data_IF_546483570216
#
_entry.id   IF_546483570216
#
_cell.length_a   1.000
_cell.length_b   1.000
_cell.length_c   1.000
_cell.angle_alpha   90.00
_cell.angle_beta   90.00
_cell.angle_gamma   90.00
#
_symmetry.space_group_name_H-M   'P 1'
#
loop_
_entity.id
_entity.type
_entity.pdbx_description
1 polymer ?
#
# COMPACT_ATOMS: atom_id res chain seq x y z
N UNK A 1 60.02 43.52 -19.91
CA UNK A 1 58.41 43.34 -20.43
C UNK A 1 58.18 42.04 -19.57
N UNK A 2 57.08 43.08 -18.32
CA UNK A 2 56.53 42.16 -17.35
C UNK A 2 55.33 42.44 -17.78
N UNK A 3 54.51 40.94 -18.06
CA UNK A 3 53.02 40.80 -19.05
C UNK A 3 52.13 40.00 -17.45
N UNK A 4 51.36 41.65 -16.89
CA UNK A 4 49.78 41.07 -15.84
C UNK A 4 48.97 40.12 -17.00
N UNK A 5 49.09 39.24 -16.28
CA UNK A 5 47.69 38.92 -16.49
C UNK A 5 46.43 39.13 -15.31
N UNK A 6 45.81 39.48 -16.01
CA UNK A 6 44.56 39.73 -15.44
C UNK A 6 43.80 38.52 -15.28
N UNK A 7 42.98 38.14 -13.97
CA UNK A 7 42.74 37.51 -13.44
C UNK A 7 40.95 37.61 -13.43
N UNK A 8 39.93 37.28 -14.53
CA UNK A 8 38.25 37.53 -14.75
C UNK A 8 38.32 36.44 -13.60
N UNK A 9 37.77 37.13 -12.85
CA UNK A 9 36.80 36.08 -11.56
C UNK A 9 35.61 35.77 -12.56
N UNK A 10 35.49 34.34 -12.74
CA UNK A 10 33.71 34.00 -13.42
C UNK A 10 32.85 33.41 -12.00
N UNK A 11 32.43 34.47 -11.77
CA UNK A 11 31.30 34.26 -10.62
C UNK A 11 30.51 33.34 -10.76
N UNK A 12 30.34 32.10 -10.58
CA UNK A 12 29.40 31.13 -11.02
C UNK A 12 28.05 31.34 -10.29
N UNK A 13 27.14 32.05 -10.53
CA UNK A 13 25.92 31.92 -9.74
C UNK A 13 25.25 30.04 -10.07
N UNK A 14 25.66 29.31 -9.42
CA UNK A 14 24.56 28.14 -9.29
C UNK A 14 23.38 28.43 -9.11
N UNK A 15 22.35 28.52 -9.58
CA UNK A 15 20.56 28.05 -9.54
C UNK A 15 20.80 27.67 -8.13
N UNK A 16 20.18 28.06 -7.19
CA UNK A 16 19.77 27.49 -5.79
C UNK A 16 18.96 26.80 -6.38
N UNK A 17 18.88 25.53 -6.53
CA UNK A 17 17.89 24.31 -6.43
C UNK A 17 17.17 24.47 -4.75
N UNK A 18 16.10 25.27 -5.37
CA UNK A 18 15.35 24.84 -4.10
C UNK A 18 14.01 23.25 -3.91
N UNK A 19 15.60 22.90 -2.64
CA UNK A 19 15.06 21.40 -2.52
C UNK A 19 13.21 21.60 -1.96
N UNK A 20 13.16 21.01 -2.99
CA UNK A 20 11.50 21.20 -2.67
C UNK A 20 11.30 20.32 -1.18
N UNK A 21 10.95 21.37 -0.16
CA UNK A 21 10.45 21.39 1.33
C UNK A 21 9.30 20.24 1.27
N UNK A 22 8.86 19.14 2.21
CA UNK A 22 7.95 18.32 2.45
C UNK A 22 7.20 19.08 2.99
N UNK A 23 5.57 19.50 2.98
CA UNK A 23 5.00 19.68 3.38
C UNK A 23 4.18 18.77 4.63
N UNK A 24 3.48 19.78 5.80
CA UNK A 24 3.19 19.36 7.23
C UNK A 24 2.67 17.47 6.86
N UNK A 25 1.15 17.64 5.90
CA UNK A 25 0.50 16.51 5.34
C UNK A 25 1.98 15.36 5.27
N UNK A 26 3.02 15.99 4.13
CA UNK A 26 3.75 14.68 3.49
C UNK A 26 4.89 14.30 4.82
N UNK A 27 5.14 14.86 5.70
CA UNK A 27 6.26 14.88 6.78
C UNK A 27 5.22 13.62 7.59
N UNK A 28 3.78 14.04 7.88
CA UNK A 28 3.07 13.11 9.09
C UNK A 28 2.77 11.90 8.05
N UNK A 29 2.55 12.00 6.77
CA UNK A 29 2.31 10.08 6.25
C UNK A 29 4.23 9.10 6.28
N UNK A 30 4.90 9.99 6.10
CA UNK A 30 6.24 9.46 6.35
C UNK A 30 6.54 8.66 7.71
N UNK A 31 6.09 10.07 8.52
CA UNK A 31 6.69 9.77 9.78
C UNK A 31 5.55 8.47 10.58
N UNK A 32 4.64 8.52 9.85
CA UNK A 32 3.24 6.98 10.49
C UNK A 32 3.90 6.13 9.52
N UNK A 33 4.43 5.85 8.51
CA UNK A 33 4.66 4.70 7.67
C UNK A 33 6.13 4.48 7.76
N UNK A 34 6.91 5.24 8.15
CA UNK A 34 8.13 4.59 8.73
C UNK A 34 8.30 3.62 9.67
N UNK A 35 8.00 2.90 10.54
CA UNK A 35 7.66 1.65 10.96
C UNK A 35 7.87 0.84 10.09
N UNK A 36 6.70 0.52 9.23
CA UNK A 36 6.70 -0.37 8.35
C UNK A 36 7.80 -0.91 7.20
N UNK A 37 8.19 0.94 6.53
CA UNK A 37 9.48 1.01 5.53
C UNK A 37 10.56 0.23 6.26
N UNK A 38 10.62 0.81 7.57
CA UNK A 38 12.05 0.08 8.12
C UNK A 38 12.59 -1.17 8.30
N UNK A 39 10.80 -1.81 8.71
CA UNK A 39 10.90 -3.32 8.48
C UNK A 39 10.94 -3.57 7.70
N UNK A 40 10.42 -3.31 6.34
CA UNK A 40 10.44 -3.56 4.80
C UNK A 40 11.67 -3.95 4.44
N UNK A 41 12.48 -2.54 5.00
CA UNK A 41 13.87 -2.94 4.50
C UNK A 41 14.67 -4.22 5.04
N UNK A 42 14.47 -4.10 6.45
CA UNK A 42 14.98 -5.02 6.83
C UNK A 42 14.72 -6.71 6.69
N UNK A 43 13.67 -6.78 5.99
CA UNK A 43 12.96 -7.88 5.38
C UNK A 43 13.84 -8.09 3.99
N UNK A 44 14.55 -6.74 3.34
CA UNK A 44 15.34 -7.13 2.00
C UNK A 44 14.56 -6.12 0.89
N UNK A 45 13.74 -5.91 1.26
CA UNK A 45 12.47 -5.44 0.41
C UNK A 45 12.82 -4.09 -0.66
N UNK A 46 12.85 -4.12 -2.22
CA UNK A 46 14.03 -2.66 -2.76
C UNK A 46 12.78 -1.77 -2.82
N UNK A 47 12.78 -1.09 -2.15
CA UNK A 47 11.46 -0.17 -1.30
C UNK A 47 12.02 1.59 -1.81
N UNK A 48 11.50 2.43 -2.65
CA UNK A 48 11.74 3.31 -2.51
C UNK A 48 10.42 4.35 -2.80
N UNK A 49 10.73 5.60 -1.56
CA UNK A 49 9.73 6.27 -1.25
C UNK A 49 9.93 7.64 -2.59
N UNK A 50 8.75 8.00 -2.76
CA UNK A 50 8.54 8.74 -4.14
C UNK A 50 7.71 9.93 -3.44
N UNK A 51 8.04 11.15 -3.19
CA UNK A 51 6.94 12.10 -2.56
C UNK A 51 6.75 12.76 -4.19
N UNK A 52 5.43 13.24 -4.57
CA UNK A 52 5.15 13.99 -5.46
C UNK A 52 5.11 15.37 -5.20
N UNK A 53 5.64 16.37 -5.85
CA UNK A 53 5.84 17.92 -5.47
C UNK A 53 5.05 18.87 -5.95
N UNK A 54 4.33 17.88 -7.37
CA UNK A 54 3.05 18.75 -7.59
C UNK A 54 2.10 18.21 -7.35
N UNK A 55 0.88 19.30 -7.52
CA UNK A 55 -0.55 18.83 -7.06
C UNK A 55 -1.05 17.94 -7.93
N UNK A 56 -1.77 17.00 -7.35
CA UNK A 56 -1.93 15.43 -8.06
C UNK A 56 -3.94 15.21 -7.41
N UNK A 57 -4.27 16.20 -7.68
CA UNK A 57 -6.08 15.96 -7.63
C UNK A 57 -6.61 14.36 -8.59
N UNK A 58 -7.32 14.54 -7.59
CA UNK A 58 -8.13 12.37 -7.87
C UNK A 58 -7.30 11.24 -7.93
N UNK A 59 -5.84 11.54 -7.34
CA UNK A 59 -4.61 10.70 -7.57
C UNK A 59 -5.37 9.74 -6.59
N UNK A 60 -4.70 8.28 -6.17
CA UNK A 60 -4.71 7.69 -4.70
C UNK A 60 -3.21 8.39 -4.04
N UNK A 61 -3.65 8.32 -2.38
CA UNK A 61 -3.02 8.95 -1.84
C UNK A 61 -1.58 8.85 -1.53
N UNK A 62 -1.82 7.38 -1.69
CA UNK A 62 -0.42 6.40 -1.41
C UNK A 62 -0.72 5.25 -2.23
N UNK A 63 -0.04 5.07 -3.04
CA UNK A 63 0.21 3.61 -4.29
C UNK A 63 1.95 3.00 -4.35
N UNK A 64 1.62 2.05 -4.80
CA UNK A 64 2.53 1.17 -4.92
C UNK A 64 2.82 0.97 -6.59
N UNK A 65 4.10 1.46 -6.72
CA UNK A 65 4.55 1.22 -8.60
C UNK A 65 5.43 0.30 -8.62
N UNK A 66 5.83 -0.66 -9.52
CA UNK A 66 7.40 -1.29 -9.43
C UNK A 66 7.94 -0.67 -10.87
N UNK A 67 8.89 -0.49 -10.85
CA UNK A 67 9.76 -0.39 -11.58
C UNK A 67 11.18 -0.67 -12.04
N UNK A 68 12.28 -0.99 -12.49
CA UNK A 68 13.45 -1.92 -12.65
C UNK A 68 14.14 -2.29 -11.65
N UNK A 69 12.74 -3.61 -11.01
CA UNK A 69 13.71 -4.35 -9.99
C UNK A 69 13.07 -3.76 -8.73
N UNK A 70 12.49 -2.45 -8.23
CA UNK A 70 12.34 -1.80 -7.20
C UNK A 70 10.67 -1.59 -6.73
N UNK A 71 10.21 -1.46 -5.70
CA UNK A 71 8.86 -1.09 -5.39
C UNK A 71 8.91 0.61 -5.24
N UNK A 72 8.45 0.97 -5.88
CA UNK A 72 7.78 3.18 -5.22
C UNK A 72 6.72 2.88 -4.84
N UNK A 73 7.21 3.56 -3.34
CA UNK A 73 5.99 3.94 -2.86
C UNK A 73 5.54 5.32 -2.93
N UNK A 74 4.47 5.51 -3.70
CA UNK A 74 3.97 6.97 -3.80
C UNK A 74 3.11 7.31 -3.30
N UNK A 75 3.75 9.04 -2.67
CA UNK A 75 2.87 9.73 -1.91
C UNK A 75 2.22 10.92 -3.10
N UNK A 76 0.98 10.89 -2.94
CA UNK A 76 0.64 12.01 -3.94
C UNK A 76 -0.51 13.39 -3.25
N UNK A 77 0.29 14.02 -2.11
CA UNK A 77 -0.61 14.49 -1.07
C UNK A 77 -1.38 15.87 -1.67
N UNK A 78 -0.57 16.74 -2.19
CA UNK A 78 -0.57 17.90 -2.51
C UNK A 78 -1.92 17.94 -3.80
N UNK A 79 -2.83 19.12 -2.90
CA UNK A 79 -3.98 19.34 -4.10
C UNK A 79 -4.97 18.20 -3.75
N UNK A 80 -4.78 17.25 -3.29
CA UNK A 80 -5.45 15.92 -3.18
C UNK A 80 -6.66 15.81 -1.88
N UNK A 81 -7.49 15.67 -2.04
CA UNK A 81 -8.77 15.65 -1.32
C UNK A 81 -9.14 13.69 -0.81
N UNK A 82 -8.62 13.33 -1.69
CA UNK A 82 -8.52 11.91 -1.22
C UNK A 82 -7.62 11.71 -0.11
N UNK A 83 -6.43 12.34 0.33
CA UNK A 83 -5.35 12.27 1.32
C UNK A 83 -5.92 12.45 2.35
N UNK A 84 -7.09 13.31 2.39
CA UNK A 84 -7.95 13.39 3.83
C UNK A 84 -9.42 12.65 3.77
N UNK A 85 -10.06 12.66 3.15
CA UNK A 85 -11.31 11.66 2.77
C UNK A 85 -10.94 10.12 3.03
N UNK A 86 -10.06 9.62 2.66
CA UNK A 86 -9.83 7.97 3.11
C UNK A 86 -9.61 8.16 4.70
N UNK A 87 -9.69 9.34 5.55
CA UNK A 87 -9.20 9.64 6.77
C UNK A 87 -10.60 10.15 7.65
N UNK A 88 -11.43 10.28 6.60
CA UNK A 88 -12.43 11.12 6.79
C UNK A 88 -13.35 10.37 7.77
N UNK A 89 -13.90 10.82 9.77
CA UNK A 89 -14.78 10.36 10.64
C UNK A 89 -13.57 9.68 11.43
N UNK A 90 -12.41 9.74 10.69
CA UNK A 90 -11.27 9.22 11.88
C UNK A 90 -10.74 10.35 12.93
N UNK A 91 -10.81 10.32 14.12
CA UNK A 91 -10.38 11.16 14.95
C UNK A 91 -8.68 11.18 14.95
N UNK A 92 -8.25 12.85 14.62
CA UNK A 92 -7.22 12.92 14.39
C UNK A 92 -6.30 12.41 15.35
N UNK A 93 -6.33 12.22 16.14
CA UNK A 93 -5.30 11.22 17.27
C UNK A 93 -4.85 9.89 16.63
N UNK A 94 -6.07 9.33 15.72
CA UNK A 94 -5.84 7.80 15.45
C UNK A 94 -5.23 7.99 13.69
N UNK A 95 -5.38 9.35 13.23
CA UNK A 95 -4.41 9.17 11.84
C UNK A 95 -3.48 8.57 11.62
N UNK A 96 -2.14 8.79 12.43
CA UNK A 96 -1.21 8.31 12.23
C UNK A 96 -1.29 6.39 12.16
N UNK A 97 -2.27 6.29 13.10
CA UNK A 97 -2.34 4.24 12.64
C UNK A 97 -3.33 4.15 11.15
N UNK A 98 -3.82 5.11 10.61
CA UNK A 98 -4.53 4.47 9.52
C UNK A 98 -3.26 4.70 8.21
N UNK A 99 -3.03 5.93 8.44
CA UNK A 99 -1.38 5.70 7.43
C UNK A 99 -0.48 4.50 7.95
N UNK A 100 -0.36 4.14 8.72
CA UNK A 100 0.95 3.18 8.91
C UNK A 100 0.19 2.01 8.53
N UNK A 101 -1.01 1.33 9.05
CA UNK A 101 -1.45 0.64 7.99
C UNK A 101 -2.03 0.96 6.79
N UNK A 102 -2.13 1.42 5.98
CA UNK A 102 -2.05 1.77 4.34
C UNK A 102 -0.25 1.66 4.11
N UNK A 103 0.28 1.78 4.63
CA UNK A 103 1.44 1.75 4.16
C UNK A 103 1.85 0.47 4.45
N UNK A 104 1.33 -0.61 5.38
CA UNK A 104 1.54 -1.91 5.59
C UNK A 104 0.67 -2.34 4.12
N UNK A 105 0.19 -2.23 4.11
CA UNK A 105 -0.97 -2.87 2.90
C UNK A 105 0.27 -2.30 1.30
N UNK A 106 0.51 -1.15 1.12
CA UNK A 106 1.46 -1.09 0.15
C UNK A 106 2.75 -1.95 -0.14
N UNK A 107 3.01 -1.98 1.15
CA UNK A 107 4.39 -3.21 1.72
C UNK A 107 4.00 -5.05 1.34
N UNK A 108 2.14 -4.82 1.67
CA UNK A 108 2.00 -6.45 0.78
C UNK A 108 2.06 -6.88 -0.36
N UNK A 109 1.71 -5.47 -1.11
CA UNK A 109 2.38 -5.44 -2.30
C UNK A 109 3.68 -5.90 -3.07
N UNK A 110 4.52 -5.13 -2.44
CA UNK A 110 5.91 -4.58 -2.74
C UNK A 110 6.49 -6.33 -2.72
N UNK A 111 6.08 -7.09 -1.38
CA UNK A 111 6.44 -8.11 -0.90
C UNK A 111 6.11 -9.82 -2.36
N UNK A 112 4.57 -9.52 -3.08
CA UNK A 112 4.53 -10.19 -3.94
C UNK A 112 5.41 -10.28 -4.66
N UNK A 113 5.35 -8.71 -5.67
CA UNK A 113 6.19 -8.38 -6.37
C UNK A 113 7.63 -8.87 -6.35
N UNK A 114 8.06 -8.44 -5.43
CA UNK A 114 9.60 -8.60 -4.96
C UNK A 114 9.99 -10.30 -5.02
N UNK A 115 8.75 -11.08 -4.71
CA UNK A 115 9.03 -12.68 -4.82
C UNK A 115 8.45 -13.21 -5.91
N UNK A 116 8.29 -12.61 -7.22
CA UNK A 116 8.13 -13.09 -8.87
C UNK A 116 6.83 -13.49 -8.51
N UNK A 117 5.46 -13.27 -7.32
CA UNK A 117 4.08 -14.31 -7.34
C UNK A 117 3.21 -13.14 -7.46
N UNK A 118 3.30 -11.76 -8.35
CA UNK A 118 2.47 -11.23 -9.00
C UNK A 118 0.83 -11.61 -9.68
N UNK A 119 0.13 -11.87 -9.37
CA UNK A 119 -1.04 -12.68 -9.72
C UNK A 119 -1.18 -14.05 -9.09
N UNK A 120 0.27 -14.56 -8.85
CA UNK A 120 0.41 -15.99 -8.76
C UNK A 120 -0.67 -16.42 -7.73
N UNK A 121 -1.31 -17.82 -7.86
CA UNK A 121 -2.49 -18.77 -7.20
C UNK A 121 -0.80 -19.38 -6.19
N UNK A 122 -1.45 -19.79 -5.19
CA UNK A 122 -0.76 -21.42 -4.39
C UNK A 122 -0.42 -22.58 -4.90
N UNK A 123 1.06 -22.86 -4.63
CA UNK A 123 1.11 -23.33 -5.25
C UNK A 123 0.07 -24.89 -4.83
N UNK A 124 -0.15 -25.48 -5.57
CA UNK A 124 -1.20 -26.94 -5.34
C UNK A 124 -2.61 -26.05 -5.52
N UNK A 125 -2.84 -24.91 -5.36
CA UNK A 125 -4.49 -24.62 -5.63
C UNK A 125 -5.19 -24.47 -6.55
N UNK A 126 -6.09 -25.21 -6.65
CA UNK A 126 -6.89 -25.19 -8.20
C UNK A 126 -8.28 -24.64 -8.00
N UNK A 127 -7.97 -23.64 -9.21
CA UNK A 127 -9.56 -23.33 -9.36
C UNK A 127 -10.52 -23.90 -9.40
N UNK A 128 -12.12 -23.42 -9.06
CA UNK A 128 -13.05 -24.33 -9.54
C UNK A 128 -13.24 -23.87 -11.12
N UNK A 129 -13.89 -25.28 -11.64
CA UNK A 129 -13.94 -25.20 -13.12
C UNK A 129 -14.85 -23.75 -14.10
N UNK A 130 -15.48 -23.47 -13.17
CA UNK A 130 -16.31 -22.12 -13.83
C UNK A 130 -15.47 -20.68 -13.78
N UNK A 131 -14.48 -20.87 -12.73
CA UNK A 131 -13.66 -19.84 -12.47
C UNK A 131 -11.70 -19.48 -13.44
N UNK A 132 -11.76 -20.80 -13.85
CA UNK A 132 -10.68 -21.24 -14.55
C UNK A 132 -10.31 -20.11 -15.30
N UNK A 133 -9.05 -19.79 -15.44
CA UNK A 133 -8.11 -18.24 -16.83
C UNK A 133 -9.33 -18.82 -18.31
N UNK A 134 -9.81 -17.37 -18.44
CA UNK A 134 -10.00 -18.17 -20.06
C UNK A 134 -11.73 -18.21 -19.73
N UNK A 135 -11.93 -18.45 -19.13
CA UNK A 135 -13.61 -18.32 -18.43
C UNK A 135 -14.18 -17.08 -18.45
N UNK A 136 -13.74 -16.38 -17.89
CA UNK A 136 -13.98 -14.92 -17.90
C UNK A 136 -13.94 -13.93 -18.95
N UNK A 137 -14.42 -12.83 -18.81
CA UNK A 137 -14.21 -11.76 -20.02
C UNK A 137 -12.49 -10.98 -19.33
N UNK A 138 -12.38 -10.74 -20.42
CA UNK A 138 -10.58 -9.89 -19.70
C UNK A 138 -11.08 -8.84 -18.35
N UNK A 139 -11.70 -7.98 -18.88
CA UNK A 139 -11.81 -7.67 -17.79
C UNK A 139 -12.17 -7.70 -16.29
N UNK A 140 -13.51 -9.18 -16.15
CA UNK A 140 -13.28 -9.83 -15.08
C UNK A 140 -12.29 -10.13 -14.33
N UNK A 141 -11.46 -10.77 -15.30
CA UNK A 141 -9.85 -11.52 -15.19
C UNK A 141 -9.57 -10.56 -14.41
N UNK A 142 -9.51 -9.57 -14.72
CA UNK A 142 -8.36 -8.30 -14.54
C UNK A 142 -8.91 -7.72 -13.27
N UNK A 143 -10.07 -7.32 -12.87
CA UNK A 143 -10.43 -6.58 -11.54
C UNK A 143 -10.59 -8.21 -10.45
N UNK A 144 -10.79 -9.41 -10.58
CA UNK A 144 -10.63 -10.66 -9.98
C UNK A 144 -8.83 -11.30 -9.58
N UNK A 145 -8.41 -10.94 -10.47
CA UNK A 145 -6.75 -11.01 -10.26
C UNK A 145 -6.21 -9.74 -9.38
N UNK A 146 -6.68 -8.42 -9.97
CA UNK A 146 -6.41 -7.56 -9.11
C UNK A 146 -7.13 -7.70 -7.56
N UNK A 147 -8.33 -7.73 -7.19
CA UNK A 147 -9.17 -7.84 -5.70
C UNK A 147 -7.95 -9.20 -5.10
N UNK A 148 -7.65 -10.17 -5.72
CA UNK A 148 -6.64 -11.60 -4.83
C UNK A 148 -5.20 -10.40 -4.34
N UNK A 149 -4.59 -9.76 -5.19
CA UNK A 149 -3.66 -8.65 -4.40
C UNK A 149 -3.99 -7.79 -3.67
N UNK A 150 -5.31 -6.97 -3.82
CA UNK A 150 -5.90 -6.29 -2.66
C UNK A 150 -6.24 -7.15 -1.01
N UNK A 151 -6.45 -8.29 -1.65
CA UNK A 151 -7.01 -8.93 -0.41
C UNK A 151 -5.71 -9.36 0.50
N UNK A 152 -4.76 -10.02 -0.42
CA UNK A 152 -3.63 -10.28 0.72
C UNK A 152 -2.51 -8.90 1.10
N UNK A 153 -3.00 -7.53 0.57
CA UNK A 153 -2.56 -6.47 1.08
C UNK A 153 -3.03 -6.19 2.13
N UNK A 154 -4.37 -5.82 1.90
CA UNK A 154 -5.28 -6.13 3.40
C UNK A 154 -4.85 -6.81 4.76
N UNK A 155 -4.32 -7.99 4.53
CA UNK A 155 -4.28 -9.30 5.25
C UNK A 155 -2.84 -8.23 6.09
N UNK A 156 -1.53 -8.41 5.03
CA UNK A 156 -0.74 -7.78 5.66
C UNK A 156 -0.44 -6.20 6.55
N UNK A 157 -1.53 -5.90 6.00
CA UNK A 157 -1.51 -4.98 7.27
C UNK A 157 -2.28 -4.93 8.24
N UNK A 158 -3.50 -6.15 8.29
CA UNK A 158 -4.09 -6.36 9.63
C UNK A 158 -3.26 -7.46 10.56
N UNK A 159 -2.47 -8.01 9.88
CA UNK A 159 -1.60 -9.08 10.79
C UNK A 159 -0.07 -8.10 11.17
N UNK A 160 0.28 -6.89 10.48
CA UNK A 160 0.94 -5.77 10.96
C UNK A 160 0.82 -4.98 12.11
N UNK A 161 -0.65 -4.66 11.77
CA UNK A 161 -1.22 -3.75 13.12
C UNK A 161 -1.21 -4.82 14.19
N UNK A 162 -1.75 -6.34 13.78
CA UNK A 162 -2.24 -7.35 15.06
C UNK A 162 -0.61 -7.40 15.81
N UNK A 163 0.46 -7.33 15.27
CA UNK A 163 1.53 -7.34 16.29
C UNK A 163 2.18 -6.46 17.06
N UNK A 164 1.64 -4.88 16.17
CA UNK A 164 2.36 -3.71 16.85
C UNK A 164 1.36 -3.22 17.42
N UNK A 165 0.32 -3.35 17.48
CA UNK A 165 -0.64 -2.09 18.08
C UNK A 165 -2.53 -3.02 18.27
N UNK A 166 -2.35 -3.99 19.21
CA UNK A 166 -2.99 -5.40 19.18
C UNK A 166 -3.90 -4.33 19.96
N UNK A 167 -4.18 -3.67 21.20
CA UNK A 167 -5.22 -2.87 21.05
C UNK A 167 -6.12 -1.77 20.58
N UNK A 168 -5.70 -1.63 19.08
CA UNK A 168 -6.10 -0.80 18.21
C UNK A 168 -6.18 -1.85 17.03
N UNK A 169 -5.96 -2.76 17.40
CA UNK A 169 -6.51 -3.83 15.55
C UNK A 169 -7.89 -3.75 15.43
N UNK A 170 -8.54 -3.62 16.58
CA UNK A 170 -10.25 -3.93 15.81
C UNK A 170 -10.89 -2.55 15.47
N UNK A 171 -10.03 -1.71 15.83
CA UNK A 171 -10.39 -0.18 15.51
C UNK A 171 -9.98 -0.25 14.14
N UNK A 172 -9.10 -0.68 13.71
CA UNK A 172 -8.33 -0.36 12.19
C UNK A 172 -9.01 -1.56 11.33
N UNK A 173 -9.26 -2.61 11.97
CA UNK A 173 -10.31 -3.51 11.33
C UNK A 173 -11.82 -3.16 10.54
N UNK A 174 -12.19 -2.62 11.53
CA UNK A 174 -13.51 -1.97 11.35
C UNK A 174 -13.31 -0.76 10.56
N UNK A 175 -12.50 0.17 10.37
CA UNK A 175 -12.16 1.35 9.30
C UNK A 175 -12.00 0.67 7.98
N UNK A 176 -10.98 -0.09 7.97
CA UNK A 176 -10.54 -1.26 6.38
C UNK A 176 -11.81 -1.62 6.13
N UNK A 177 -12.92 -2.30 6.67
CA UNK A 177 -14.38 -2.93 6.36
C UNK A 177 -15.09 -1.06 5.89
N UNK A 178 -15.05 -0.16 6.54
CA UNK A 178 -15.81 1.53 6.23
C UNK A 178 -15.07 1.67 4.67
N UNK A 179 -13.91 1.26 4.67
CA UNK A 179 -13.37 1.47 3.03
C UNK A 179 -13.46 1.21 1.89
N UNK A 180 -13.78 -0.01 2.39
CA UNK A 180 -14.09 -1.16 1.09
C UNK A 180 -15.59 -0.92 1.31
N UNK A 181 -16.24 -1.11 1.85
CA UNK A 181 -17.62 -1.13 1.87
C UNK A 181 -18.13 1.03 0.87
N UNK A 182 -17.64 1.97 1.25
CA UNK A 182 -17.41 3.06 0.73
C UNK A 182 -17.32 2.69 -1.01
N UNK A 183 -16.06 1.83 -1.03
CA UNK A 183 -15.30 1.97 -2.75
C UNK A 183 -16.76 1.22 -3.44
N UNK A 184 -17.32 0.17 -2.91
CA UNK A 184 -18.19 -0.59 -3.66
C UNK A 184 -19.42 0.13 -3.87
N UNK A 185 -19.92 1.17 -2.55
CA UNK A 185 -21.19 2.08 -2.76
C UNK A 185 -21.15 3.27 -3.65
N UNK A 186 -19.43 3.56 -4.02
CA UNK A 186 -19.02 4.98 -5.26
C UNK A 186 -18.85 3.84 -6.46
N UNK A 187 -19.43 2.83 -6.97
CA UNK A 187 -19.19 2.24 -8.51
C UNK A 187 -18.08 1.24 -8.64
N UNK A 188 -17.46 0.35 -7.16
CA UNK A 188 -16.91 -0.60 -7.12
C UNK A 188 -17.54 -1.88 -7.60
N UNK A 189 -19.03 -2.07 -6.75
CA UNK A 189 -19.91 -3.17 -6.90
C UNK A 189 -19.27 -4.13 -6.80
N UNK A 190 -20.35 -5.12 -6.43
CA UNK A 190 -19.68 -6.51 -6.07
C UNK A 190 -19.34 -7.38 -6.96
N UNK A 191 -17.88 -7.64 -6.24
CA UNK A 191 -17.21 -8.06 -7.53
C UNK A 191 -16.24 -7.04 -8.18
N UNK A 192 -15.63 -6.06 -7.70
CA UNK A 192 -14.98 -4.87 -8.14
C UNK A 192 -13.52 -5.33 -7.30
N UNK A 193 -12.25 -4.48 -8.46
CA UNK A 193 -11.24 -4.72 -7.50
C UNK A 193 -10.42 -4.43 -5.85
N UNK A 194 -11.51 -3.56 -5.20
CA UNK A 194 -11.36 -3.42 -3.51
C UNK A 194 -12.30 -4.40 -3.16
N UNK A 195 -13.13 -5.14 -3.53
CA UNK A 195 -14.09 -5.85 -3.19
C UNK A 195 -13.43 -7.21 -1.88
N UNK A 196 -13.03 -7.02 -1.17
CA UNK A 196 -11.86 -7.77 -0.26
C UNK A 196 -13.01 -8.52 0.99
N UNK A 197 -13.85 -7.86 1.23
CA UNK A 197 -14.92 -8.43 2.60
C UNK A 197 -14.49 -9.47 3.42
N UNK A 198 -14.32 -10.40 2.14
CA UNK A 198 -14.43 -11.81 2.80
C UNK A 198 -12.86 -12.28 3.47
N UNK A 199 -11.87 -11.70 2.94
CA UNK A 199 -10.98 -11.97 3.95
C UNK A 199 -11.02 -11.08 5.04
N UNK A 200 -11.63 -9.93 4.91
CA UNK A 200 -11.40 -8.89 6.30
C UNK A 200 -12.12 -9.84 6.90
N UNK A 201 -13.56 -10.63 6.86
CA UNK A 201 -14.27 -11.41 7.68
C UNK A 201 -13.36 -12.76 8.18
N UNK A 202 -12.32 -12.83 7.68
CA UNK A 202 -11.43 -14.00 7.62
C UNK A 202 -10.70 -13.61 9.22
N UNK A 203 -10.22 -12.28 9.24
CA UNK A 203 -9.31 -11.64 10.21
C UNK A 203 -10.02 -11.30 11.41
N UNK A 204 -11.48 -11.52 11.64
CA UNK A 204 -12.19 -11.04 12.79
C UNK A 204 -11.72 -12.01 13.37
N UNK A 205 -11.57 -13.23 13.32
CA UNK A 205 -11.02 -14.49 14.33
C UNK A 205 -10.03 -14.46 15.09
N UNK A 206 -10.54 -15.19 16.38
CA UNK A 206 -9.31 -14.54 17.32
C UNK A 206 -7.90 -15.56 17.09
N UNK A 207 -7.39 -15.12 17.49
CA UNK A 207 -5.87 -15.40 17.26
C UNK A 207 -5.03 -15.63 16.12
N UNK A 208 -5.40 -15.44 14.98
CA UNK A 208 -5.29 -15.63 13.56
C UNK A 208 -3.95 -15.20 13.39
N UNK A 209 -3.71 -14.09 13.80
CA UNK A 209 -2.28 -13.77 13.80
C UNK A 209 -1.35 -13.83 14.78
N UNK A 210 -1.75 -14.86 15.84
CA UNK A 210 -1.05 -15.11 16.82
C UNK A 210 0.00 -15.90 17.18
N UNK A 211 0.57 -16.43 15.34
CA UNK A 211 1.55 -16.93 14.93
C UNK A 211 3.28 -16.39 14.59
N UNK A 212 3.98 -17.78 15.37
CA UNK A 212 5.38 -16.86 15.37
C UNK A 212 6.02 -16.81 13.92
N UNK A 213 5.45 -16.85 12.93
CA UNK A 213 5.36 -16.54 11.48
C UNK A 213 5.73 -15.18 11.10
N UNK A 214 6.24 -14.57 9.92
CA UNK A 214 6.34 -13.31 9.38
C UNK A 214 4.96 -13.16 9.60
N UNK A 215 4.78 -11.46 9.30
CA UNK A 215 3.27 -10.92 8.81
C UNK A 215 2.85 -11.34 7.59
N UNK A 216 3.73 -11.65 6.68
CA UNK A 216 3.53 -12.01 5.12
C UNK A 216 3.03 -13.37 5.28
N UNK A 217 3.49 -14.27 6.15
CA UNK A 217 3.45 -15.61 6.04
C UNK A 217 2.54 -16.19 6.68
N UNK A 218 1.63 -15.33 7.88
CA UNK A 218 0.50 -15.14 8.57
C UNK A 218 -0.65 -14.59 7.35
N UNK A 219 -0.65 -13.27 6.94
CA UNK A 219 -1.39 -13.06 5.59
C UNK A 219 -1.52 -14.23 4.59
N UNK A 220 -0.40 -14.87 4.51
CA UNK A 220 -0.70 -15.80 3.10
C UNK A 220 -1.52 -17.25 3.23
N UNK A 221 -1.71 -17.28 4.70
CA UNK A 221 -2.39 -18.65 5.02
C UNK A 221 -3.79 -17.91 5.39
N UNK A 222 -4.02 -17.01 5.41
CA UNK A 222 -5.69 -16.39 5.94
C UNK A 222 -5.60 -15.84 4.16
N UNK A 223 -5.23 -15.56 3.49
CA UNK A 223 -5.54 -15.13 2.35
C UNK A 223 -5.70 -16.58 1.23
N UNK A 224 -4.60 -17.77 1.43
CA UNK A 224 -5.41 -18.91 0.80
C UNK A 224 -6.59 -18.97 1.10
N UNK A 225 -7.08 -19.12 2.86
CA UNK A 225 -8.21 -19.24 2.92
C UNK A 225 -9.35 -18.65 2.46
N UNK A 226 -9.02 -17.18 1.76
CA UNK A 226 -10.23 -16.80 1.22
C UNK A 226 -10.37 -16.91 -0.28
N UNK A 227 -9.26 -17.22 -0.84
CA UNK A 227 -9.64 -17.38 -2.03
C UNK A 227 -10.59 -18.75 -2.71
N UNK A 228 -11.08 -19.58 -1.86
CA UNK A 228 -12.44 -20.56 -1.66
C UNK A 228 -13.76 -20.10 -1.50
N UNK A 229 -13.37 -18.71 -1.06
CA UNK A 229 -14.91 -17.79 -0.96
C UNK A 229 -14.74 -16.67 -2.43
N UNK A 230 -13.97 -16.43 -2.94
CA UNK A 230 -13.53 -15.46 -3.67
C UNK A 230 -14.45 -15.86 -5.36
N UNK A 231 -15.22 -15.23 -5.91
CA UNK A 231 -16.60 -15.53 -6.29
C UNK A 231 -16.64 -15.04 -7.98
#
# INVERSE_FOLDING_TARGET
>A
MLKLFSLLSVSLALPAVAAAQLTDLETRWLQAGQPVIAFARAQGLPIDIIVQPQDAPGAVALALGYEAGRCKLVLSLRGNAQADSVLQGVPVARHGLMMEAMTAHEIGHCQRYAQGDWHALPRGFVEPRSMQRGKLTPLAQELRETRREEGYADLVALAWMHGRHPGQYQDVLAWMRGVRDGGEAAGGGAGGSHATQAWLALADGAGVFDGPASIFEQAQVLWRKGLSGDK
#
